data_IF_892093986920
#
_entry.id   IF_892093986920
#
_cell.length_a   1.000
_cell.length_b   1.000
_cell.length_c   1.000
_cell.angle_alpha   90.00
_cell.angle_beta   90.00
_cell.angle_gamma   90.00
#
_symmetry.space_group_name_H-M   'P 1'
#
loop_
_entity.id
_entity.type
_entity.pdbx_description
1 polymer ?
#
# COMPACT_ATOMS: atom_id res chain seq x y z
N UNK A 1 -0.85 15.55 0.82
CA UNK A 1 -0.30 14.17 1.24
C UNK A 1 0.91 14.66 2.35
N UNK A 2 0.28 13.81 3.82
CA UNK A 2 1.41 13.66 4.41
C UNK A 2 2.56 13.45 4.51
N UNK A 3 3.82 13.52 5.01
CA UNK A 3 5.21 12.89 4.56
C UNK A 3 5.63 11.65 4.78
N UNK A 4 4.76 10.32 5.51
CA UNK A 4 4.99 9.46 5.42
C UNK A 4 4.15 8.62 4.47
N UNK A 5 3.17 9.44 4.00
CA UNK A 5 2.97 9.09 2.54
C UNK A 5 3.66 8.65 1.62
N UNK A 6 4.17 9.89 1.36
CA UNK A 6 5.01 9.86 0.23
C UNK A 6 6.66 8.97 0.07
N UNK A 7 6.89 8.53 1.74
CA UNK A 7 8.07 8.22 1.98
C UNK A 7 7.84 6.26 1.75
N UNK A 8 6.49 6.32 1.91
CA UNK A 8 5.72 4.53 1.83
C UNK A 8 5.58 5.26 0.44
N UNK A 9 5.21 5.35 -0.35
CA UNK A 9 5.15 5.34 -2.23
C UNK A 9 6.47 5.03 -2.32
N UNK A 10 7.17 6.20 -2.24
CA UNK A 10 8.72 6.04 -2.63
C UNK A 10 9.00 4.73 -2.45
N UNK A 11 9.32 3.92 -1.02
CA UNK A 11 9.85 2.51 -0.97
C UNK A 11 9.20 1.47 -1.28
N UNK A 12 7.70 1.70 -1.45
CA UNK A 12 7.01 0.50 -2.24
C UNK A 12 7.03 0.51 -3.91
N UNK A 13 7.45 1.84 -4.35
CA UNK A 13 7.64 1.62 -5.92
C UNK A 13 8.85 1.63 -6.23
N UNK A 14 9.63 1.86 -5.42
CA UNK A 14 11.09 1.19 -5.51
C UNK A 14 11.45 -0.33 -5.28
N UNK A 15 10.05 -1.06 -5.45
CA UNK A 15 10.43 -2.59 -4.83
C UNK A 15 10.92 -3.10 -3.74
N UNK A 16 10.83 -1.75 -2.10
CA UNK A 16 11.38 -2.02 -0.71
C UNK A 16 10.10 -3.04 0.03
N UNK A 17 10.42 -3.47 0.56
CA UNK A 17 9.65 -4.07 1.84
C UNK A 17 9.37 -2.98 2.67
N UNK A 18 7.84 -2.85 3.56
CA UNK A 18 7.39 -1.90 4.17
C UNK A 18 5.93 -2.48 5.06
N UNK A 19 6.58 -1.78 6.41
CA UNK A 19 5.34 -2.03 7.58
C UNK A 19 5.34 -0.43 7.82
N UNK A 20 3.80 -0.28 7.96
CA UNK A 20 2.88 0.92 7.91
C UNK A 20 2.14 0.72 9.12
N UNK A 21 3.23 1.28 9.88
CA UNK A 21 2.10 1.78 11.61
C UNK A 21 1.23 3.26 11.46
N UNK A 22 -0.04 2.90 10.83
CA UNK A 22 -0.90 4.20 10.89
C UNK A 22 -2.03 3.57 11.27
N UNK A 23 -3.21 4.50 11.91
CA UNK A 23 -4.58 4.22 12.55
C UNK A 23 -5.28 4.08 10.74
N UNK A 24 -6.71 3.43 11.40
CA UNK A 24 -7.59 2.95 10.44
C UNK A 24 -7.75 4.55 9.94
N UNK A 25 -8.45 4.81 8.58
CA UNK A 25 -9.25 5.81 7.87
C UNK A 25 -8.04 6.94 7.56
N UNK A 26 -7.06 6.66 7.20
CA UNK A 26 -5.68 7.40 7.30
C UNK A 26 -5.30 7.45 5.77
N UNK A 27 -6.26 6.47 5.01
CA UNK A 27 -5.55 5.92 3.70
C UNK A 27 -4.68 5.42 3.06
N UNK A 28 -4.31 3.96 4.37
CA UNK A 28 -2.86 3.39 4.07
C UNK A 28 -3.22 2.40 2.76
N UNK A 29 -4.59 1.93 2.91
CA UNK A 29 -5.41 1.24 1.65
C UNK A 29 -4.61 1.46 0.54
N UNK A 30 -4.98 2.07 0.23
CA UNK A 30 -4.05 2.96 -1.34
C UNK A 30 -2.67 2.69 -1.65
N UNK A 31 -1.89 2.40 -0.37
CA UNK A 31 -0.75 2.30 -0.69
C UNK A 31 -0.22 0.94 -0.75
N UNK A 32 -1.69 -0.01 -0.43
CA UNK A 32 -0.91 -1.42 -0.71
C UNK A 32 -1.19 -1.59 -2.50
N UNK A 33 -2.38 -1.34 -2.74
CA UNK A 33 -2.93 -1.16 -4.34
C UNK A 33 -1.83 -0.55 -5.12
N UNK A 34 -0.82 0.58 -4.82
CA UNK A 34 -0.18 1.15 -5.03
C UNK A 34 0.77 0.86 -6.75
N UNK A 35 1.26 0.03 -6.72
CA UNK A 35 2.44 -1.10 -7.43
C UNK A 35 1.42 -1.58 -8.32
N UNK A 36 0.33 -1.77 -8.58
CA UNK A 36 -0.83 -1.99 -9.06
C UNK A 36 -1.18 -1.68 -10.26
N UNK A 37 -1.01 -0.04 -10.20
CA UNK A 37 -1.48 1.08 -11.12
C UNK A 37 -0.15 1.20 -12.01
N UNK A 38 0.80 0.72 -11.74
CA UNK A 38 1.65 0.80 -12.44
C UNK A 38 1.69 -0.04 -13.98
N UNK A 39 1.21 -1.37 -14.17
CA UNK A 39 1.41 -2.47 -14.93
C UNK A 39 -0.20 -3.32 -14.54
N UNK A 40 -0.97 -3.41 -15.48
CA UNK A 40 -2.26 -3.99 -15.89
C UNK A 40 -1.96 -5.71 -15.90
N UNK A 41 -0.28 -6.38 -15.68
CA UNK A 41 -0.06 -7.59 -15.42
C UNK A 41 0.20 -7.34 -14.01
N UNK A 42 0.77 -7.00 -13.05
CA UNK A 42 0.61 -7.18 -12.11
C UNK A 42 -0.46 -7.27 -10.79
N UNK A 43 0.54 -8.36 -10.04
CA UNK A 43 -1.29 -9.45 -9.41
C UNK A 43 -0.44 -8.84 -7.67
N UNK A 44 -1.44 -8.78 -6.84
CA UNK A 44 -1.68 -8.59 -5.86
C UNK A 44 -2.12 -9.19 -4.82
N UNK A 45 -1.57 -9.99 -4.10
CA UNK A 45 -2.39 -11.08 -3.09
C UNK A 45 -2.54 -9.97 -1.90
N UNK A 46 -3.79 -9.88 -1.39
CA UNK A 46 -4.41 -9.23 -0.16
C UNK A 46 -4.72 -10.32 1.10
N UNK A 47 -3.88 -10.66 1.91
CA UNK A 47 -4.46 -11.16 3.61
C UNK A 47 -5.24 -10.26 4.28
N UNK A 48 -6.55 -10.39 4.56
CA UNK A 48 -7.14 -9.60 5.43
C UNK A 48 -7.90 -10.98 6.90
N UNK A 49 -7.77 -10.53 8.19
CA UNK A 49 -8.16 -11.28 8.95
C UNK A 49 -9.86 -11.36 8.81
N UNK A 50 -10.36 -10.75 8.70
CA UNK A 50 -11.83 -10.23 8.08
C UNK A 50 -12.56 -10.65 6.39
N UNK A 51 -13.38 -11.13 6.18
CA UNK A 51 -13.97 -11.19 5.00
C UNK A 51 -14.51 -10.05 4.00
N UNK A 52 -14.92 -8.57 5.17
CA UNK A 52 -15.60 -8.05 5.18
C UNK A 52 -14.95 -6.80 5.07
N UNK A 53 -13.41 -6.60 5.32
CA UNK A 53 -12.39 -6.02 5.42
C UNK A 53 -12.02 -5.51 3.93
#
# INVERSE_FOLDING_TARGET
>A
PFRWQLDAAAAILCGKDVVLDIGTGSGKTLYFSLPLLLNEKDISISVLPLTAL
#
